data_IF_050192081079
#
_entry.id   IF_050192081079
#
_cell.length_a   1.000
_cell.length_b   1.000
_cell.length_c   1.000
_cell.angle_alpha   90.00
_cell.angle_beta   90.00
_cell.angle_gamma   90.00
#
_symmetry.space_group_name_H-M   'P 1'
#
loop_
_entity.id
_entity.type
_entity.pdbx_description
1 polymer ?
#
# COMPACT_ATOMS: atom_id res chain seq x y z
N UNK A 1 -7.23 -2.95 -0.24
CA UNK A 1 -7.42 -1.37 -0.18
C UNK A 1 -7.11 -0.63 -1.63
N UNK A 2 -6.08 -1.46 -2.65
CA UNK A 2 -6.26 -0.56 -4.43
C UNK A 2 -7.73 -0.59 -4.31
N UNK A 3 -8.93 -1.80 -4.48
CA UNK A 3 -9.88 -1.65 -5.47
C UNK A 3 -10.89 -1.05 -4.45
N UNK A 4 -10.60 -0.73 -3.48
CA UNK A 4 -11.71 -0.18 -2.32
C UNK A 4 -11.40 1.24 -2.92
N UNK A 5 -9.99 2.23 -2.68
CA UNK A 5 -9.64 3.46 -3.25
C UNK A 5 -10.01 4.08 -4.85
N UNK A 6 -9.84 3.23 -4.66
CA UNK A 6 -10.55 3.25 -6.50
C UNK A 6 -12.11 3.08 -6.66
N UNK A 7 -12.89 2.42 -5.70
CA UNK A 7 -14.08 2.32 -5.97
C UNK A 7 -14.12 0.56 -7.03
N UNK A 8 -13.28 0.37 -7.67
CA UNK A 8 -13.70 -1.53 -8.06
C UNK A 8 -14.00 -2.41 -7.20
N UNK A 9 -13.78 -2.38 -5.71
CA UNK A 9 -14.28 -3.36 -4.82
C UNK A 9 -15.76 -4.11 -4.89
N UNK A 10 -15.94 -4.85 -5.79
CA UNK A 10 -17.09 -5.40 -5.58
C UNK A 10 -18.79 -4.49 -5.36
N UNK A 11 -18.71 -3.21 -6.19
CA UNK A 11 -19.24 -2.43 -6.17
C UNK A 11 -19.69 -1.70 -5.25
N UNK A 12 -19.27 -1.63 -3.95
CA UNK A 12 -18.89 -0.91 -2.99
C UNK A 12 -18.68 -0.25 -3.17
N UNK A 13 -19.58 1.26 -2.34
CA UNK A 13 -19.59 2.61 -2.72
C UNK A 13 -18.58 2.67 -1.31
N UNK A 14 -17.86 3.77 -1.05
CA UNK A 14 -17.30 4.18 0.02
C UNK A 14 -17.80 4.59 1.69
N UNK A 15 -18.76 4.00 1.55
CA UNK A 15 -20.04 4.23 2.59
C UNK A 15 -19.58 6.01 3.51
N UNK A 16 -19.35 5.74 4.72
CA UNK A 16 -19.40 6.96 5.35
C UNK A 16 -17.72 7.60 5.34
N UNK A 17 -17.07 6.68 4.88
CA UNK A 17 -15.47 6.85 4.69
C UNK A 17 -15.05 7.77 3.78
N UNK A 18 -13.94 8.65 4.22
CA UNK A 18 -13.28 9.19 3.01
C UNK A 18 -11.73 9.03 2.63
N UNK A 19 -11.59 7.50 2.42
CA UNK A 19 -10.38 6.33 1.44
C UNK A 19 -10.60 6.67 -0.17
N UNK A 20 -11.55 7.28 -0.92
CA UNK A 20 -11.72 7.01 -2.61
C UNK A 20 -10.78 7.61 -2.71
N UNK A 21 -10.25 7.90 -3.72
CA UNK A 21 -9.40 8.90 -4.58
C UNK A 21 -10.34 8.64 -6.00
N UNK A 22 -9.67 10.29 -6.39
CA UNK A 22 -10.43 10.70 -7.68
C UNK A 22 -9.49 9.80 -9.07
N UNK A 23 -10.39 9.71 -10.03
CA UNK A 23 -9.41 9.09 -11.14
C UNK A 23 -8.35 10.10 -11.53
N UNK A 24 -8.01 11.35 -10.96
CA UNK A 24 -7.62 12.23 -11.62
C UNK A 24 -6.14 12.12 -10.52
N UNK A 25 -6.09 11.92 -9.08
CA UNK A 25 -5.88 11.28 -8.33
C UNK A 25 -4.98 10.15 -8.53
N UNK A 26 -5.43 8.88 -9.32
CA UNK A 26 -4.97 8.02 -9.22
C UNK A 26 -3.82 8.09 -10.14
N UNK A 27 -4.46 8.36 -11.08
CA UNK A 27 -3.45 8.69 -12.38
C UNK A 27 -1.92 9.53 -12.33
N UNK A 28 -2.69 10.59 -11.17
CA UNK A 28 -1.04 10.96 -10.34
C UNK A 28 0.08 9.96 -9.74
N UNK A 29 -0.84 9.42 -9.06
CA UNK A 29 -0.04 8.69 -8.41
C UNK A 29 0.87 7.28 -9.08
N UNK A 30 -0.35 7.03 -10.17
CA UNK A 30 0.12 6.15 -11.74
C UNK A 30 1.73 6.34 -11.79
N UNK A 31 1.98 8.22 -12.62
CA UNK A 31 2.91 8.84 -12.99
C UNK A 31 3.76 8.59 -11.79
N UNK A 32 3.84 9.31 -10.41
CA UNK A 32 4.57 9.11 -9.32
C UNK A 32 5.20 7.97 -9.29
N UNK A 33 4.52 6.76 -9.22
CA UNK A 33 5.19 5.10 -9.08
C UNK A 33 6.10 4.85 -10.75
N UNK A 34 5.82 5.39 -11.43
CA UNK A 34 6.92 4.68 -12.64
C UNK A 34 7.79 6.14 -12.60
N UNK A 35 7.80 7.58 -12.14
CA UNK A 35 8.94 8.38 -12.22
C UNK A 35 9.94 7.90 -10.76
N UNK A 36 9.03 7.38 -9.40
CA UNK A 36 9.77 7.05 -8.66
C UNK A 36 10.61 5.40 -8.87
N UNK A 37 10.58 4.83 -9.92
CA UNK A 37 11.14 3.46 -9.90
C UNK A 37 12.16 3.69 -10.78
N UNK A 38 12.29 4.64 -11.70
CA UNK A 38 13.30 5.35 -12.51
C UNK A 38 14.45 5.47 -11.57
N UNK A 39 14.41 5.70 -10.24
CA UNK A 39 15.15 6.10 -9.40
C UNK A 39 15.61 4.87 -8.54
N UNK A 40 14.92 3.68 -8.90
CA UNK A 40 15.42 2.68 -7.62
C UNK A 40 16.40 1.41 -8.95
N UNK A 41 17.59 0.82 -8.29
CA UNK A 41 17.97 -0.44 -8.65
C UNK A 41 17.41 -1.22 -9.40
N UNK A 42 17.78 -1.66 -10.27
CA UNK A 42 16.64 -3.27 -11.07
C UNK A 42 17.01 -3.92 -10.05
N UNK A 43 18.26 -4.23 -8.93
CA UNK A 43 19.15 -5.03 -8.22
C UNK A 43 17.71 -5.53 -6.78
N UNK A 44 16.72 -4.39 -6.36
CA UNK A 44 15.96 -4.38 -5.61
C UNK A 44 14.71 -4.81 -6.07
N UNK A 45 13.99 -4.50 -7.12
CA UNK A 45 12.53 -5.00 -7.78
C UNK A 45 12.92 -4.77 -9.45
N UNK A 46 11.98 -6.00 -9.49
CA UNK A 46 11.58 -5.64 -11.17
C UNK A 46 10.78 -4.74 -11.35
N UNK A 47 10.63 -4.12 -12.82
CA UNK A 47 9.95 -3.36 -13.52
C UNK A 47 8.43 -3.03 -12.76
N UNK A 48 8.76 -1.53 -12.26
CA UNK A 48 7.27 -1.11 -11.73
C UNK A 48 6.76 -0.09 -12.37
N UNK A 49 5.87 -0.87 -13.23
CA UNK A 49 5.38 0.28 -14.54
C UNK A 49 4.23 1.00 -13.54
N UNK A 50 3.68 2.26 -14.15
CA UNK A 50 2.48 3.00 -14.22
C UNK A 50 1.13 1.99 -13.44
N UNK A 51 1.04 1.99 -11.92
CA UNK A 51 -0.12 1.20 -11.73
C UNK A 51 -1.45 1.40 -11.96
N UNK A 52 -1.63 2.67 -11.97
CA UNK A 52 -2.48 3.07 -12.72
C UNK A 52 -3.60 2.74 -13.83
N UNK A 53 -2.45 2.32 -14.59
CA UNK A 53 -2.71 1.95 -16.17
C UNK A 53 -2.61 0.33 -16.26
N UNK A 54 -1.57 -0.07 -15.60
CA UNK A 54 -0.76 -1.23 -15.82
C UNK A 54 -0.26 -2.30 -14.33
N UNK A 55 -2.02 -2.25 -13.83
CA UNK A 55 -2.34 -3.19 -12.59
C UNK A 55 -1.80 -4.37 -12.74
N UNK A 56 -2.08 -5.15 -13.94
CA UNK A 56 -2.00 -6.13 -14.38
C UNK A 56 -1.35 -6.84 -14.43
N UNK A 57 0.02 -6.11 -14.41
CA UNK A 57 1.83 -6.87 -14.42
C UNK A 57 2.25 -6.50 -13.30
N UNK A 58 1.44 -6.30 -12.19
CA UNK A 58 1.51 -6.50 -10.48
C UNK A 58 1.81 -7.78 -10.03
N UNK A 59 2.72 -8.38 -9.75
CA UNK A 59 2.57 -9.42 -8.82
C UNK A 59 2.82 -8.77 -7.22
N UNK A 60 2.57 -10.14 -6.44
CA UNK A 60 2.79 -10.21 -4.86
C UNK A 60 4.06 -9.58 -4.53
N UNK A 61 4.97 -9.75 -4.95
CA UNK A 61 6.48 -9.17 -4.57
C UNK A 61 6.48 -7.60 -5.59
N UNK A 62 6.01 -6.99 -6.26
CA UNK A 62 5.67 -5.77 -6.88
C UNK A 62 5.06 -5.19 -6.21
N UNK A 63 3.68 -5.84 -5.60
CA UNK A 63 2.85 -4.95 -4.25
C UNK A 63 3.24 -4.95 -3.58
N UNK A 64 4.24 -5.90 -2.68
CA UNK A 64 4.72 -5.37 -1.13
C UNK A 64 6.06 -4.21 -1.02
N UNK A 65 6.91 -4.32 -2.56
CA UNK A 65 7.97 -3.37 -2.88
C UNK A 65 7.65 -2.29 -2.97
N UNK A 66 6.24 -1.74 -3.67
CA UNK A 66 5.46 -0.55 -3.86
C UNK A 66 4.85 -0.48 -2.07
N UNK A 67 4.31 -0.85 -1.88
CA UNK A 67 4.22 -0.70 -0.34
C UNK A 67 5.03 0.13 0.83
N UNK A 68 5.91 -0.53 0.42
CA UNK A 68 7.08 -0.68 0.94
C UNK A 68 8.37 0.91 0.60
N UNK A 69 8.13 0.78 -0.36
CA UNK A 69 9.16 1.86 -0.90
C UNK A 69 8.52 2.92 -1.62
N UNK A 70 7.27 3.28 -2.05
CA UNK A 70 7.18 4.05 -3.25
C UNK A 70 5.73 4.69 -2.66
N UNK A 71 4.61 3.60 -2.16
CA UNK A 71 3.29 3.78 -1.84
C UNK A 71 3.08 5.18 -0.95
N UNK A 72 3.96 5.00 0.24
CA UNK A 72 3.92 6.19 1.29
C UNK A 72 3.89 7.75 0.81
N UNK A 73 5.26 7.92 -0.49
CA UNK A 73 5.18 9.12 -0.72
C UNK A 73 4.54 9.34 -1.91
N UNK A 74 3.68 8.88 -2.53
CA UNK A 74 2.68 9.10 -3.95
C UNK A 74 1.81 9.15 -3.37
N UNK A 75 1.08 8.96 -2.36
CA UNK A 75 -0.43 8.81 -1.40
C UNK A 75 -0.50 9.74 0.04
N UNK A 76 1.02 10.28 -0.14
CA UNK A 76 0.83 11.48 1.57
C UNK A 76 -0.24 12.10 1.20
N UNK A 77 -0.23 13.09 0.24
CA UNK A 77 -0.97 13.75 0.00
C UNK A 77 -2.72 13.86 -0.34
N UNK A 78 -2.39 12.44 -0.57
CA UNK A 78 -3.64 11.89 -1.33
C UNK A 78 -5.02 11.26 -0.08
N UNK A 79 -4.38 10.17 0.71
CA UNK A 79 -5.27 9.76 1.76
C UNK A 79 -5.25 10.54 2.98
N UNK A 80 -6.32 10.55 3.41
CA UNK A 80 -7.02 11.76 4.89
C UNK A 80 -5.95 10.90 6.23
N UNK A 81 -5.62 11.39 7.10
CA UNK A 81 -4.65 11.18 7.77
C UNK A 81 -4.80 9.77 8.84
N UNK A 82 -6.48 9.24 8.68
CA UNK A 82 -6.35 8.25 9.67
C UNK A 82 -6.54 6.48 8.22
N UNK A 83 -6.62 6.74 7.15
CA UNK A 83 -6.31 5.39 6.02
C UNK A 83 -5.20 6.10 6.24
N UNK A 84 -4.06 6.86 6.03
CA UNK A 84 -2.78 7.21 5.46
C UNK A 84 -1.82 6.13 7.05
N UNK A 85 -2.60 6.53 8.65
CA UNK A 85 -1.81 5.72 9.32
C UNK A 85 -2.20 4.63 8.86
N UNK A 86 -3.29 4.05 9.15
CA UNK A 86 -3.83 2.59 8.61
C UNK A 86 -2.52 2.00 7.66
N UNK A 87 -2.53 2.37 6.47
CA UNK A 87 -1.49 2.15 5.47
C UNK A 87 -0.04 1.95 6.16
N UNK A 88 0.38 3.21 7.38
CA UNK A 88 1.97 3.05 7.92
C UNK A 88 2.05 2.07 8.51
N UNK A 89 0.63 1.18 9.16
CA UNK A 89 0.69 0.00 10.12
C UNK A 89 0.87 -1.26 9.12
N UNK A 90 0.56 -1.27 7.73
CA UNK A 90 0.34 -2.09 6.72
C UNK A 90 1.93 -2.48 6.58
N UNK A 91 2.49 -1.23 6.14
CA UNK A 91 3.97 -1.07 5.70
C UNK A 91 4.84 -1.70 7.02
N UNK A 92 4.67 -1.16 8.08
CA UNK A 92 5.20 -1.97 9.23
C UNK A 92 5.24 -3.52 9.28
N UNK A 93 3.77 -4.30 8.86
CA UNK A 93 3.70 -5.40 9.07
C UNK A 93 4.39 -5.97 7.56
N UNK A 94 4.63 -5.56 6.87
CA UNK A 94 4.99 -6.47 5.30
C UNK A 94 7.22 -6.24 5.62
N UNK A 95 7.16 -5.30 6.20
CA UNK A 95 8.51 -5.26 6.98
C UNK A 95 9.01 -5.82 7.82
N UNK A 96 8.23 -6.28 8.82
CA UNK A 96 8.38 -6.98 9.76
C UNK A 96 8.51 -8.44 9.04
N UNK A 97 7.44 -9.01 8.56
CA UNK A 97 7.63 -10.22 7.77
C UNK A 97 8.76 -10.44 6.59
N UNK A 98 9.33 -9.22 6.26
CA UNK A 98 10.65 -9.57 5.68
C UNK A 98 11.84 -9.52 6.58
N UNK A 99 12.25 -9.18 8.04
CA UNK A 99 12.95 -9.41 9.10
C UNK A 99 13.91 -10.72 8.81
N UNK A 100 15.08 -10.80 8.53
CA UNK A 100 15.83 -12.23 8.07
C UNK A 100 16.08 -12.90 9.77
N UNK A 101 15.71 -12.12 10.68
CA UNK A 101 16.23 -12.40 12.02
C UNK A 101 14.76 -12.42 12.64
N UNK A 102 14.27 -13.23 13.04
CA UNK A 102 12.46 -13.25 14.09
C UNK A 102 12.97 -13.75 14.95
N UNK A 103 12.47 -13.22 16.21
CA UNK A 103 12.68 -13.76 17.79
C UNK A 103 11.53 -13.83 17.94
N UNK A 104 10.77 -14.58 19.53
CA UNK A 104 9.36 -15.13 19.61
C UNK A 104 9.04 -13.91 19.93
N UNK A 105 9.55 -13.05 20.50
CA UNK A 105 8.94 -11.38 21.21
C UNK A 105 8.59 -10.89 19.65
N UNK A 106 9.44 -10.91 18.65
CA UNK A 106 8.74 -9.88 17.41
C UNK A 106 7.47 -10.97 16.89
N UNK A 107 7.15 -12.48 16.90
CA UNK A 107 6.23 -12.58 16.46
C UNK A 107 4.56 -12.71 17.35
N UNK A 108 4.92 -12.53 18.25
CA UNK A 108 4.24 -11.76 19.39
C UNK A 108 3.52 -10.72 19.24
N UNK A 109 4.61 -9.51 18.67
CA UNK A 109 4.14 -8.10 18.34
C UNK A 109 3.13 -8.08 17.16
N UNK A 110 4.42 -8.94 15.88
CA UNK A 110 3.83 -9.08 14.58
C UNK A 110 2.06 -9.23 14.90
N UNK A 111 1.36 -10.08 15.76
CA UNK A 111 0.08 -10.43 15.91
C UNK A 111 -0.50 -9.63 16.52
N UNK A 112 0.06 -8.57 17.07
CA UNK A 112 -0.77 -7.26 18.07
C UNK A 112 -1.34 -6.24 16.98
N UNK A 113 0.12 -6.39 16.11
CA UNK A 113 -0.44 -5.33 14.72
C UNK A 113 -1.26 -5.53 13.62
N UNK A 114 -1.14 -7.18 13.56
CA UNK A 114 -2.00 -7.61 12.12
C UNK A 114 -3.74 -7.61 12.79
N UNK A 115 -3.66 -7.92 14.32
CA UNK A 115 -4.73 -7.58 15.11
C UNK A 115 -5.18 -5.87 15.01
N UNK A 116 -4.42 -5.18 15.63
CA UNK A 116 -4.98 -3.79 15.23
C UNK A 116 -4.86 -3.29 14.10
N UNK A 117 -4.53 -3.77 13.06
CA UNK A 117 -4.78 -3.60 11.57
C UNK A 117 -6.18 -4.20 10.96
N UNK A 118 -6.30 -5.64 11.28
CA UNK A 118 -7.76 -5.92 11.21
C UNK A 118 -9.17 -4.79 11.67
N UNK A 119 -8.88 -4.69 13.37
CA UNK A 119 -9.86 -3.92 13.89
C UNK A 119 -10.17 -2.44 13.36
N UNK A 120 -8.56 -1.63 13.35
CA UNK A 120 -8.80 -0.10 12.53
C UNK A 120 -9.64 -0.55 11.14
N UNK A 121 -9.61 -1.30 10.43
CA UNK A 121 -10.19 -1.36 9.11
C UNK A 121 -11.65 -2.27 9.48
N UNK A 122 -12.16 -2.61 10.47
CA UNK A 122 -13.64 -3.20 10.31
C UNK A 122 -14.28 -1.81 11.26
N UNK A 123 -13.69 -0.93 11.64
CA UNK A 123 -14.53 0.35 12.15
C UNK A 123 -15.07 1.64 11.51
#
# INVERSE_FOLDING_TARGET
MILHWTSKFKGLDQGAGKFKLSDAAWNAIGKGTAASYEMIPSAFVCTLPNIAEDEMLYEAEAFAFWFQCIALIVLKDWLSRPYYQHMLLLQGIIIFCLEFLVTTSNIDQLEVMVKTWVAQYEE
#
